data_IF_844670378534
#
_entry.id   IF_844670378534
#
_cell.length_a   1.000
_cell.length_b   1.000
_cell.length_c   1.000
_cell.angle_alpha   90.00
_cell.angle_beta   90.00
_cell.angle_gamma   90.00
#
_symmetry.space_group_name_H-M   'P 1'
#
loop_
_entity.id
_entity.type
_entity.pdbx_description
1 polymer ?
#
# COMPACT_ATOMS: atom_id res chain seq x y z
N UNK A 1 -36.66 49.11 17.60
CA UNK A 1 -36.11 49.26 16.16
C UNK A 1 -36.06 47.69 16.16
N UNK A 2 -36.98 47.86 14.82
CA UNK A 2 -36.62 46.23 13.99
C UNK A 2 -35.50 46.16 13.36
N UNK A 3 -34.80 45.65 13.04
CA UNK A 3 -33.96 45.09 12.35
C UNK A 3 -34.70 44.27 11.42
N UNK A 4 -34.39 45.24 9.85
CA UNK A 4 -34.59 44.54 8.87
C UNK A 4 -33.89 43.87 8.28
N UNK A 5 -33.95 42.34 8.11
CA UNK A 5 -33.55 41.09 7.71
C UNK A 5 -33.54 40.97 6.41
N UNK A 6 -32.41 41.38 5.59
CA UNK A 6 -32.01 41.24 4.40
C UNK A 6 -31.90 40.04 3.99
N UNK A 7 -33.07 39.60 3.24
CA UNK A 7 -32.89 38.34 2.74
C UNK A 7 -32.23 38.39 1.41
N UNK A 8 -31.78 36.97 1.00
CA UNK A 8 -30.99 36.59 -0.68
C UNK A 8 -32.02 36.69 -1.39
N UNK A 9 -31.30 37.23 -3.07
CA UNK A 9 -32.74 37.20 -4.02
C UNK A 9 -31.93 35.54 -4.39
N UNK A 10 -33.23 35.27 -5.41
CA UNK A 10 -33.07 34.31 -5.96
C UNK A 10 -32.14 33.89 -7.24
N UNK A 11 -32.36 35.61 -7.64
CA UNK A 11 -30.95 35.44 -8.60
C UNK A 11 -29.24 35.84 -7.96
N UNK A 12 -29.57 36.21 -6.99
CA UNK A 12 -28.32 35.56 -5.63
C UNK A 12 -27.95 34.47 -5.92
N UNK A 13 -28.72 33.92 -4.95
CA UNK A 13 -28.55 32.39 -5.00
C UNK A 13 -28.03 31.66 -6.36
N UNK A 14 -28.65 31.61 -7.41
CA UNK A 14 -28.35 31.13 -8.82
C UNK A 14 -26.85 31.21 -9.22
N UNK A 15 -26.97 32.59 -9.19
CA UNK A 15 -24.87 32.99 -9.11
C UNK A 15 -24.28 32.54 -8.53
N UNK A 16 -24.20 32.08 -6.86
CA UNK A 16 -23.30 31.55 -5.88
C UNK A 16 -23.84 29.74 -6.76
N UNK A 17 -24.52 29.29 -6.96
CA UNK A 17 -24.58 27.81 -7.50
C UNK A 17 -23.70 27.52 -8.60
N UNK A 18 -23.69 28.58 -9.40
CA UNK A 18 -22.94 28.73 -11.28
C UNK A 18 -21.65 28.68 -10.77
N UNK A 19 -21.05 29.71 -9.83
CA UNK A 19 -20.10 29.69 -9.16
C UNK A 19 -19.45 28.97 -8.48
N UNK A 20 -20.04 28.13 -7.55
CA UNK A 20 -19.51 26.99 -7.05
C UNK A 20 -19.61 25.64 -8.01
N UNK A 21 -20.45 25.64 -8.39
CA UNK A 21 -20.39 24.48 -9.78
C UNK A 21 -19.18 24.60 -10.53
N UNK A 22 -18.83 25.76 -10.57
CA UNK A 22 -17.43 25.82 -11.78
C UNK A 22 -16.28 25.81 -11.26
N UNK A 23 -16.13 26.25 -10.08
CA UNK A 23 -15.03 25.87 -9.15
C UNK A 23 -14.72 24.78 -8.39
N UNK A 24 -16.11 23.35 -8.33
CA UNK A 24 -15.76 22.42 -8.39
C UNK A 24 -15.24 21.47 -9.21
N UNK A 25 -15.46 21.97 -10.83
CA UNK A 25 -14.98 21.02 -11.78
C UNK A 25 -13.12 21.34 -12.25
N UNK A 26 -13.10 22.43 -11.43
CA UNK A 26 -11.38 22.99 -11.74
C UNK A 26 -10.39 22.16 -10.41
N UNK A 27 -11.26 22.09 -9.38
CA UNK A 27 -11.09 21.46 -7.75
C UNK A 27 -10.50 19.73 -7.80
N UNK A 28 -11.50 19.38 -8.55
CA UNK A 28 -11.95 17.81 -8.67
C UNK A 28 -11.09 16.82 -9.81
N UNK A 29 -10.25 17.70 -10.85
CA UNK A 29 -10.49 17.19 -12.31
C UNK A 29 -9.29 16.18 -12.43
N UNK A 30 -8.59 15.59 -11.40
CA UNK A 30 -7.45 14.39 -11.42
C UNK A 30 -7.29 13.78 -9.97
N UNK A 31 -8.00 13.72 -9.08
CA UNK A 31 -7.99 12.53 -8.01
C UNK A 31 -7.51 10.89 -8.62
N UNK A 32 -7.54 10.82 -9.75
CA UNK A 32 -7.61 9.31 -10.09
C UNK A 32 -5.30 9.38 -10.39
N UNK A 33 -4.81 9.68 -10.97
CA UNK A 33 -3.71 10.11 -11.31
C UNK A 33 -2.57 10.10 -9.09
N UNK A 34 -3.07 11.31 -8.70
CA UNK A 34 -2.90 11.31 -7.37
C UNK A 34 -3.21 10.42 -6.76
N UNK A 35 -3.97 9.40 -6.70
CA UNK A 35 -4.50 7.94 -5.96
C UNK A 35 -3.42 6.64 -6.46
N UNK A 36 -2.95 6.90 -7.99
CA UNK A 36 -1.57 6.03 -8.69
C UNK A 36 -0.56 6.36 -8.14
N UNK A 37 -0.32 7.30 -7.45
CA UNK A 37 0.99 7.61 -7.45
C UNK A 37 0.98 7.59 -5.98
N UNK A 38 0.40 7.54 -5.26
CA UNK A 38 0.33 7.15 -4.10
C UNK A 38 -0.20 5.67 -3.59
N UNK A 39 -0.42 4.69 -4.47
CA UNK A 39 -0.25 3.67 -4.48
C UNK A 39 1.04 2.69 -5.17
N UNK A 40 1.24 3.31 -5.57
CA UNK A 40 3.35 3.23 -6.43
C UNK A 40 3.91 3.77 -5.05
N UNK A 41 3.69 4.59 -4.23
CA UNK A 41 4.80 4.88 -2.88
C UNK A 41 4.41 3.89 -2.02
N UNK A 42 2.85 3.60 -1.88
CA UNK A 42 2.99 2.52 -0.59
C UNK A 42 3.09 1.39 -0.67
N UNK A 43 3.25 1.10 -1.97
CA UNK A 43 3.87 -0.57 -2.32
C UNK A 43 5.35 -0.26 -1.81
N UNK A 44 6.05 0.57 -2.54
CA UNK A 44 7.54 0.71 -2.36
C UNK A 44 7.97 0.78 -0.26
N UNK A 45 6.90 1.65 0.20
CA UNK A 45 7.33 1.79 1.17
C UNK A 45 7.03 0.56 2.49
N UNK A 46 6.15 -0.14 2.14
CA UNK A 46 5.60 -1.57 2.80
C UNK A 46 7.08 -2.20 2.44
N UNK A 47 7.31 -2.65 1.24
CA UNK A 47 8.59 -3.40 0.79
C UNK A 47 9.78 -2.87 1.59
N UNK A 48 10.24 -1.29 1.98
CA UNK A 48 11.45 -0.94 2.60
C UNK A 48 11.43 -1.11 4.06
N UNK A 49 10.20 -0.95 4.65
CA UNK A 49 9.53 -1.98 6.04
C UNK A 49 10.21 -2.61 6.10
N UNK A 50 9.61 -3.50 5.13
CA UNK A 50 9.73 -5.53 5.21
C UNK A 50 11.18 -5.68 5.13
N UNK A 51 12.02 -5.11 4.36
CA UNK A 51 13.36 -5.21 4.58
C UNK A 51 14.53 -5.13 5.62
N UNK A 52 13.67 -3.53 6.48
CA UNK A 52 14.37 -3.10 7.30
C UNK A 52 13.77 -4.08 8.48
N UNK A 53 12.93 -4.68 8.79
CA UNK A 53 12.80 -6.12 9.62
C UNK A 53 13.49 -6.98 9.36
N UNK A 54 13.61 -7.51 8.05
CA UNK A 54 14.21 -8.68 7.82
C UNK A 54 15.91 -8.27 7.86
N UNK A 55 16.17 -7.53 7.81
CA UNK A 55 17.75 -6.88 8.36
C UNK A 55 17.78 -7.04 9.82
N UNK A 56 17.09 -6.39 9.77
CA UNK A 56 17.11 -6.43 12.01
C UNK A 56 17.09 -8.26 12.41
N UNK A 57 16.51 -8.63 11.90
CA UNK A 57 16.23 -10.51 11.91
C UNK A 57 17.32 -10.70 11.27
N UNK A 58 17.96 -10.62 10.38
CA UNK A 58 19.24 -11.38 9.90
C UNK A 58 20.50 -11.37 11.01
N UNK A 59 20.46 -9.87 11.31
CA UNK A 59 21.35 -9.39 12.65
C UNK A 59 21.31 -10.34 13.95
N UNK A 60 19.61 -10.42 14.64
CA UNK A 60 19.67 -11.17 15.32
C UNK A 60 19.58 -12.33 15.19
N UNK A 61 19.46 -13.21 14.25
CA UNK A 61 19.86 -14.52 13.89
C UNK A 61 21.23 -15.36 13.76
N UNK A 62 21.89 -14.17 13.46
CA UNK A 62 23.11 -13.97 12.47
C UNK A 62 23.24 -15.05 11.30
N UNK A 63 22.16 -15.06 10.46
CA UNK A 63 21.93 -16.09 9.58
C UNK A 63 21.03 -15.22 8.46
N UNK A 64 21.50 -15.19 6.75
CA UNK A 64 21.00 -14.59 5.67
C UNK A 64 19.21 -14.53 5.35
N UNK A 65 19.07 -13.40 6.18
CA UNK A 65 17.16 -13.10 5.47
C UNK A 65 16.95 -13.12 4.12
N UNK A 66 15.66 -13.46 3.28
CA UNK A 66 15.13 -13.13 2.47
C UNK A 66 14.55 -12.89 2.14
N UNK A 67 14.10 -12.07 1.24
CA UNK A 67 12.78 -11.36 0.73
C UNK A 67 12.40 -11.58 -0.63
N UNK A 68 11.46 -12.42 -0.66
CA UNK A 68 10.87 -12.85 -1.85
C UNK A 68 9.70 -12.75 -2.42
N UNK A 69 8.98 -12.44 -3.57
CA UNK A 69 7.68 -12.27 -3.74
C UNK A 69 7.34 -13.68 -3.73
N UNK A 70 5.82 -13.92 -3.50
CA UNK A 70 4.72 -15.12 -3.13
C UNK A 70 3.48 -14.84 -3.66
N UNK A 71 2.95 -16.22 -4.42
CA UNK A 71 1.30 -15.86 -4.11
C UNK A 71 0.83 -16.28 -3.06
N UNK A 72 0.08 -15.26 -2.29
CA UNK A 72 -0.97 -16.44 -1.12
C UNK A 72 -1.89 -16.76 -2.09
N UNK A 73 -2.61 -18.09 -1.52
CA UNK A 73 -3.43 -18.55 -1.71
C UNK A 73 -4.42 -17.96 -1.01
N UNK A 74 -5.68 -17.88 -1.24
CA UNK A 74 -7.52 -17.69 -0.57
C UNK A 74 -7.60 -18.30 0.62
N UNK A 75 -6.49 -19.52 0.81
CA UNK A 75 -6.43 -19.81 2.58
C UNK A 75 -5.62 -19.07 3.33
N UNK A 76 -5.34 -18.16 2.96
CA UNK A 76 -4.30 -17.34 3.44
C UNK A 76 -2.59 -17.70 3.70
N UNK A 77 -1.90 -19.00 3.39
CA UNK A 77 -0.90 -19.46 3.11
C UNK A 77 -0.08 -19.35 1.55
N UNK A 78 1.33 -18.32 1.89
CA UNK A 78 1.80 -18.48 0.91
C UNK A 78 2.20 -19.93 0.42
N UNK A 79 2.27 -20.21 -0.87
CA UNK A 79 2.87 -20.73 -2.03
C UNK A 79 4.91 -21.16 -0.82
N UNK A 80 5.01 -21.73 -0.59
CA UNK A 80 6.17 -22.29 -0.03
C UNK A 80 7.47 -22.25 -1.17
N UNK A 81 7.09 -20.95 -2.09
CA UNK A 81 7.99 -20.71 -3.14
C UNK A 81 8.10 -19.70 -3.11
N UNK A 82 9.27 -18.87 -3.75
CA UNK A 82 9.87 -17.47 -4.08
C UNK A 82 9.60 -17.37 -5.25
N UNK A 83 8.59 -17.17 -6.14
CA UNK A 83 8.49 -16.86 -7.72
C UNK A 83 8.09 -15.19 -8.05
N UNK A 84 8.69 -14.98 -8.85
CA UNK A 84 8.80 -13.29 -9.46
C UNK A 84 7.55 -13.04 -10.51
N UNK A 85 6.68 -14.20 -10.88
CA UNK A 85 5.51 -14.38 -11.38
C UNK A 85 4.08 -13.62 -10.50
N UNK A 86 4.50 -13.54 -9.39
CA UNK A 86 3.80 -13.18 -8.23
C UNK A 86 3.86 -11.93 -7.39
N UNK A 87 4.50 -10.68 -7.92
CA UNK A 87 4.69 -9.90 -7.62
C UNK A 87 4.05 -8.92 -6.54
N UNK A 88 2.69 -9.12 -6.81
CA UNK A 88 1.27 -8.44 -6.69
C UNK A 88 0.66 -9.14 -5.62
N UNK A 89 1.47 -11.01 -5.35
CA UNK A 89 0.52 -10.98 -4.32
C UNK A 89 0.93 -10.88 -2.95
N UNK A 90 1.93 -10.84 -2.87
CA UNK A 90 2.05 -11.04 -1.60
C UNK A 90 4.04 -11.46 -1.54
N UNK A 91 4.56 -10.95 -0.28
CA UNK A 91 6.05 -10.81 -0.30
C UNK A 91 6.10 -11.55 1.52
N UNK A 92 7.04 -12.74 1.24
CA UNK A 92 7.60 -13.25 2.44
C UNK A 92 9.19 -13.03 2.67
N UNK A 93 9.42 -12.89 4.21
CA UNK A 93 10.59 -13.06 4.25
C UNK A 93 10.63 -14.06 5.13
N UNK A 94 12.18 -14.70 4.84
CA UNK A 94 12.44 -16.05 5.63
C UNK A 94 14.26 -15.90 6.11
N UNK A 95 14.39 -16.66 7.00
CA UNK A 95 15.79 -16.77 7.47
C UNK A 95 16.14 -18.49 6.79
N UNK A 96 17.39 -17.81 6.05
CA UNK A 96 17.35 -19.45 5.15
C UNK A 96 19.01 -19.88 5.94
N UNK A 97 18.76 -20.99 6.54
CA UNK A 97 19.77 -21.93 6.96
C UNK A 97 20.32 -22.90 6.24
N UNK A 98 19.55 -23.29 5.36
CA UNK A 98 19.98 -24.63 4.18
C UNK A 98 20.76 -23.67 3.25
N UNK A 99 21.21 -23.01 3.37
CA UNK A 99 22.24 -22.36 2.31
C UNK A 99 21.85 -22.78 0.92
N UNK A 100 20.71 -22.91 0.06
CA UNK A 100 19.67 -23.52 -0.80
C UNK A 100 19.33 -21.94 -1.90
N UNK A 101 19.21 -20.83 -0.93
CA UNK A 101 18.32 -19.68 -1.69
C UNK A 101 16.47 -19.81 -1.73
N UNK A 102 16.33 -21.06 -1.45
CA UNK A 102 14.51 -21.74 -1.96
C UNK A 102 14.30 -21.45 -0.93
N UNK A 103 13.19 -20.90 -0.10
CA UNK A 103 12.27 -21.51 0.76
C UNK A 103 11.72 -22.86 0.82
N UNK A 104 12.17 -23.75 1.20
CA UNK A 104 11.30 -25.15 1.07
C UNK A 104 10.95 -25.10 2.56
N UNK A 105 9.71 -25.51 2.41
CA UNK A 105 8.75 -25.83 4.06
C UNK A 105 9.51 -26.88 4.73
N UNK A 106 11.14 -27.17 4.72
CA UNK A 106 11.81 -28.46 5.09
C UNK A 106 12.34 -28.27 6.14
N UNK A 107 10.90 -27.18 7.30
CA UNK A 107 11.55 -27.30 8.92
C UNK A 107 12.99 -26.67 8.62
N UNK A 108 13.89 -26.26 8.13
CA UNK A 108 15.14 -25.69 7.79
C UNK A 108 15.08 -23.92 8.07
N UNK A 109 14.30 -23.55 7.36
CA UNK A 109 13.75 -22.15 7.30
C UNK A 109 13.41 -21.70 8.73
N UNK A 110 13.22 -20.48 8.77
CA UNK A 110 12.79 -19.85 9.87
C UNK A 110 11.59 -18.71 9.25
N UNK A 111 10.69 -19.38 9.47
CA UNK A 111 9.34 -17.83 8.81
C UNK A 111 8.94 -16.57 9.34
N UNK A 112 9.13 -15.86 9.00
CA UNK A 112 9.87 -14.06 9.53
C UNK A 112 8.32 -13.63 9.81
N UNK A 113 8.16 -13.49 8.40
CA UNK A 113 6.40 -12.40 8.10
C UNK A 113 6.15 -12.89 6.38
N UNK A 114 4.86 -12.79 6.13
CA UNK A 114 4.29 -12.24 5.00
C UNK A 114 3.66 -11.28 5.16
#
# INVERSE_FOLDING_TARGET
MYAQQKGFTLIELLVVIAITAIMATIALPNMSEWIASRRAASQAEQVANLLRFARAEAVRLNLPVYVCPVQIRKNGIPDNKCDTKYNQSGILAYADKSGDVNYNDDRADIFLRT
#
